data_IF_480149269012
#
_entry.id   IF_480149269012
#
_cell.length_a   1.000
_cell.length_b   1.000
_cell.length_c   1.000
_cell.angle_alpha   90.00
_cell.angle_beta   90.00
_cell.angle_gamma   90.00
#
_symmetry.space_group_name_H-M   'P 1'
#
loop_
_entity.id
_entity.type
_entity.pdbx_description
1 polymer ?
#
# COMPACT_ATOMS: atom_id res chain seq x y z
N UNK A 1 27.06 1.36 -10.58
CA UNK A 1 25.64 1.69 -10.34
C UNK A 1 25.26 0.59 -9.65
N UNK A 2 24.91 0.79 -8.64
CA UNK A 2 24.56 -0.50 -7.73
C UNK A 2 23.32 -0.61 -7.70
N UNK A 3 22.54 -1.53 -7.96
CA UNK A 3 21.37 -1.72 -8.39
C UNK A 3 20.84 -1.74 -7.19
N UNK A 4 19.92 -0.62 -6.91
CA UNK A 4 19.06 -1.19 -5.62
C UNK A 4 18.47 -2.10 -6.09
N UNK A 5 18.06 -3.07 -4.68
CA UNK A 5 17.60 -4.17 -4.67
C UNK A 5 15.91 -3.60 -4.12
N UNK A 6 14.42 -3.50 -5.18
CA UNK A 6 13.64 -3.93 -4.95
C UNK A 6 12.94 -4.16 -4.08
N UNK A 7 12.61 -3.76 -2.57
CA UNK A 7 12.36 -4.70 -1.49
C UNK A 7 10.23 -4.76 -1.91
N UNK A 8 9.79 -5.98 -1.81
CA UNK A 8 8.06 -6.47 -1.84
C UNK A 8 8.02 -6.93 -0.96
N UNK A 9 6.65 -6.47 -0.39
CA UNK A 9 5.89 -7.38 0.62
C UNK A 9 4.98 -7.45 0.60
N UNK A 10 4.34 -8.74 0.66
CA UNK A 10 2.49 -9.26 0.41
C UNK A 10 1.13 -8.62 0.83
N UNK A 11 1.60 -7.90 2.02
CA UNK A 11 0.49 -7.30 2.56
C UNK A 11 1.07 -6.14 3.00
N UNK A 12 0.22 -5.07 3.28
CA UNK A 12 0.55 -3.62 4.36
C UNK A 12 -0.66 -3.16 4.80
N UNK A 13 -0.35 -2.31 6.18
CA UNK A 13 -1.61 -1.99 6.83
C UNK A 13 -0.87 -0.18 6.86
N UNK A 14 -1.43 0.94 6.38
CA UNK A 14 -1.28 1.85 6.71
C UNK A 14 -1.38 2.62 7.81
N UNK A 15 0.00 3.10 8.25
CA UNK A 15 0.56 3.77 9.59
C UNK A 15 0.49 4.90 9.40
N UNK A 16 0.75 5.99 10.46
CA UNK A 16 1.13 7.42 10.85
C UNK A 16 2.45 7.75 9.79
N UNK A 17 3.30 6.39 9.77
CA UNK A 17 4.59 6.75 9.14
C UNK A 17 4.39 6.96 7.42
N UNK A 18 3.10 6.30 6.61
CA UNK A 18 2.35 6.76 5.46
C UNK A 18 2.28 7.74 5.18
N UNK A 19 3.22 7.92 3.93
CA UNK A 19 3.07 9.43 3.21
C UNK A 19 2.41 9.19 2.02
N UNK A 20 2.76 8.08 1.36
CA UNK A 20 1.48 7.67 -0.11
C UNK A 20 1.68 7.01 -0.51
N UNK A 21 0.84 6.07 -0.84
CA UNK A 21 0.33 5.06 -1.55
C UNK A 21 0.34 5.11 -3.71
N UNK A 22 1.46 4.95 -4.22
CA UNK A 22 1.21 5.36 -5.17
C UNK A 22 0.89 4.27 -5.88
N UNK A 23 0.57 4.54 -7.44
CA UNK A 23 -0.02 2.87 -8.59
C UNK A 23 1.05 2.93 -9.17
N UNK A 24 2.25 2.02 -9.53
CA UNK A 24 3.09 2.09 -10.37
C UNK A 24 2.53 0.90 -11.29
N UNK A 25 2.69 1.03 -12.93
CA UNK A 25 2.60 -0.02 -13.78
C UNK A 25 3.60 -0.61 -14.03
N UNK A 26 3.79 -1.91 -13.65
CA UNK A 26 5.37 -2.76 -14.31
C UNK A 26 5.19 -3.08 -15.35
N UNK A 27 3.99 -3.55 -16.21
CA UNK A 27 3.24 -4.11 -17.38
C UNK A 27 2.26 -3.49 -17.53
N UNK A 28 1.84 -4.08 -18.68
CA UNK A 28 0.05 -3.73 -19.52
C UNK A 28 -0.70 -4.17 -18.35
N UNK A 29 -0.50 -5.36 -17.63
CA UNK A 29 -1.02 -6.03 -16.80
C UNK A 29 -0.61 -6.39 -15.25
N UNK A 30 0.26 -5.44 -15.22
CA UNK A 30 0.46 -5.94 -13.24
C UNK A 30 0.96 -4.43 -12.76
N UNK A 31 -0.15 -4.31 -11.76
CA UNK A 31 0.06 -2.94 -10.99
C UNK A 31 0.54 -2.98 -9.89
N UNK A 32 1.52 -2.55 -9.26
CA UNK A 32 1.66 -2.58 -7.52
C UNK A 32 1.70 -1.16 -7.11
N UNK A 33 1.85 -1.28 -5.94
CA UNK A 33 1.74 0.12 -4.97
C UNK A 33 3.27 0.03 -4.56
N UNK A 34 3.73 1.32 -4.65
CA UNK A 34 4.46 2.36 -3.81
C UNK A 34 4.17 2.46 -2.93
N UNK A 35 4.94 1.66 -1.73
CA UNK A 35 4.33 2.81 -0.01
C UNK A 35 5.55 3.67 -0.43
N UNK A 36 5.33 4.75 0.54
CA UNK A 36 6.16 5.74 0.91
C UNK A 36 6.15 5.67 2.17
N UNK A 37 6.92 5.35 3.17
CA UNK A 37 7.33 5.80 4.38
C UNK A 37 7.95 7.21 4.91
N UNK A 38 8.09 7.88 6.06
CA UNK A 38 8.85 8.59 6.46
C UNK A 38 10.19 8.52 5.39
N UNK A 39 10.78 7.09 6.25
CA UNK A 39 12.09 6.64 5.98
C UNK A 39 12.26 5.66 5.08
N UNK A 40 11.36 5.12 4.55
CA UNK A 40 11.61 3.80 3.73
C UNK A 40 10.15 4.14 2.37
N UNK A 41 10.94 3.57 1.15
CA UNK A 41 9.90 2.89 0.07
C UNK A 41 10.09 1.86 -0.06
N UNK A 42 8.73 0.97 -0.34
CA UNK A 42 9.07 -0.52 -0.94
C UNK A 42 7.54 -0.68 -1.78
N UNK A 43 7.40 -1.74 -1.98
CA UNK A 43 6.27 -2.46 -3.00
C UNK A 43 5.83 -3.27 -2.75
N UNK A 44 4.17 -3.36 -2.74
CA UNK A 44 3.33 -4.00 -2.70
C UNK A 44 2.37 -4.44 -3.65
N UNK A 45 1.89 -5.71 -3.91
CA UNK A 45 1.15 -5.96 -4.73
C UNK A 45 -0.58 -5.87 -4.97
N UNK A 46 -0.64 -5.49 -3.90
CA UNK A 46 -2.09 -4.70 -3.63
C UNK A 46 -2.09 -3.57 -4.35
N UNK A 47 -3.70 -2.98 -4.43
CA UNK A 47 -3.76 -2.20 -5.59
C UNK A 47 -3.87 -0.69 -4.18
N UNK A 48 -3.69 0.38 -4.32
CA UNK A 48 -3.72 1.77 -3.22
C UNK A 48 -4.99 1.32 -2.55
N UNK A 49 -6.28 1.32 -3.15
CA UNK A 49 -7.36 1.19 -2.24
C UNK A 49 -7.64 0.06 -1.91
N UNK A 50 -6.83 -1.44 -1.93
CA UNK A 50 -7.43 -2.45 -1.61
C UNK A 50 -6.52 -2.55 -0.04
N UNK A 51 -5.22 -1.85 -0.07
CA UNK A 51 -4.54 -1.47 1.26
C UNK A 51 -5.09 -0.55 1.88
N UNK A 52 -5.76 0.47 1.61
CA UNK A 52 -6.91 1.47 2.10
C UNK A 52 -7.56 0.34 2.91
N UNK A 53 -8.74 -0.18 2.18
CA UNK A 53 -9.85 -1.16 2.64
C UNK A 53 -9.39 -2.16 3.71
N UNK A 54 -8.49 -2.70 3.71
CA UNK A 54 -8.06 -3.39 4.79
C UNK A 54 -7.18 -2.90 6.00
N UNK A 55 -6.82 -1.46 5.72
CA UNK A 55 -6.46 -0.77 7.06
C UNK A 55 -7.79 -0.18 7.59
N UNK A 56 -8.80 0.24 7.06
CA UNK A 56 -10.09 0.85 7.35
C UNK A 56 -10.54 -0.35 8.46
N UNK A 57 -10.98 -1.86 8.01
CA UNK A 57 -11.64 -2.99 8.49
C UNK A 57 -10.75 -3.33 9.72
N UNK A 58 -9.10 -3.68 9.47
CA UNK A 58 -8.30 -3.42 10.99
C UNK A 58 -8.87 -2.75 12.18
N UNK A 59 -9.29 -1.53 11.85
CA UNK A 59 -9.56 -0.38 12.84
C UNK A 59 -10.89 -0.33 12.65
N UNK A 60 -11.94 -1.42 12.79
CA UNK A 60 -13.53 -1.55 12.71
C UNK A 60 -14.53 -0.39 11.66
N UNK A 61 -13.55 0.46 10.29
CA UNK A 61 -14.28 0.95 9.64
C UNK A 61 -14.28 0.39 8.41
N UNK A 62 -15.01 0.57 7.37
CA UNK A 62 -14.33 0.82 6.33
C UNK A 62 -14.16 2.37 5.26
N UNK A 63 -13.66 2.07 4.05
CA UNK A 63 -13.57 3.29 3.51
C UNK A 63 -13.96 3.85 3.16
N UNK A 64 -15.51 3.56 3.15
CA UNK A 64 -16.61 4.77 3.07
C UNK A 64 -17.19 5.05 4.27
N UNK A 65 -16.47 4.97 5.19
CA UNK A 65 -16.95 5.53 6.32
C UNK A 65 -18.23 4.52 7.05
N UNK A 66 -18.62 3.57 6.71
CA UNK A 66 -19.31 2.64 7.61
C UNK A 66 -18.96 1.79 8.74
N UNK A 67 -19.22 2.07 9.68
CA UNK A 67 -19.15 1.05 11.00
C UNK A 67 -19.44 -0.34 10.74
N UNK A 68 -18.47 -1.33 10.56
CA UNK A 68 -18.53 -2.54 10.76
C UNK A 68 -18.87 -3.54 11.72
N UNK A 69 -20.19 -4.22 11.52
CA UNK A 69 -20.51 -4.89 13.01
C UNK A 69 -19.40 -5.53 13.52
#
# INVERSE_FOLDING_TARGET
>A
MESKVERYVENYVVTKNTMALLPVILSEKKIVTRVVEMNDSFFVFQKPLDIIERSCRKHGSSFLGQNLP
#
